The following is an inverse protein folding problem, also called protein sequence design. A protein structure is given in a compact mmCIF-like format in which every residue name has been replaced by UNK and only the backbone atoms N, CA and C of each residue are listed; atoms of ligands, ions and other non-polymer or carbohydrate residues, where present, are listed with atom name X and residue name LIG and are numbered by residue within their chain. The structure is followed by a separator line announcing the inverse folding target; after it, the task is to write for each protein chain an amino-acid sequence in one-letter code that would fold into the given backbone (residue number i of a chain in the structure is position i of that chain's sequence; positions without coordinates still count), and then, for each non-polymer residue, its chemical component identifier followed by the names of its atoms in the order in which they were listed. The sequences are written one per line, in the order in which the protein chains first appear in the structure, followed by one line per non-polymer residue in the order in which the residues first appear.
data_IF_195457152685
#
_entry.id   IF_195457152685
#
_cell.length_a   1.000
_cell.length_b   1.000
_cell.length_c   1.000
_cell.angle_alpha   90.00
_cell.angle_beta   90.00
_cell.angle_gamma   90.00
#
_symmetry.space_group_name_H-M   'P 1'
#
loop_
_entity.id
_entity.type
_entity.pdbx_description
1 polymer ?
#
# COMPACT_ATOMS: atom_id res chain seq x y z
N UNK A 1 -16.51 -9.71 12.16
CA UNK A 1 -15.40 -9.98 12.69
C UNK A 1 -15.54 -11.14 13.97
N UNK A 2 -14.22 -12.12 14.02
CA UNK A 2 -14.01 -12.87 15.33
C UNK A 2 -13.44 -12.06 16.14
N UNK A 3 -13.18 -12.26 17.86
CA UNK A 3 -12.83 -11.53 18.59
C UNK A 3 -11.27 -11.51 17.93
N UNK A 4 -10.69 -12.39 17.84
CA UNK A 4 -9.07 -12.19 17.70
C UNK A 4 -8.80 -11.39 16.15
N UNK A 5 -9.67 -11.37 15.06
CA UNK A 5 -9.37 -10.87 13.93
C UNK A 5 -9.82 -8.94 14.82
N UNK A 6 -10.85 -9.02 15.58
CA UNK A 6 -11.32 -7.92 15.81
C UNK A 6 -9.81 -7.00 16.35
N UNK A 7 -9.46 -7.10 17.52
CA UNK A 7 -8.45 -7.54 18.53
C UNK A 7 -6.94 -7.02 17.82
N UNK A 8 -6.61 -7.80 16.54
CA UNK A 8 -5.27 -7.63 15.88
C UNK A 8 -6.15 -7.00 14.99
N UNK A 9 -7.15 -6.49 14.59
CA UNK A 9 -7.20 -4.93 13.65
C UNK A 9 -7.27 -3.79 14.61
N UNK A 10 -7.19 -3.69 15.73
CA UNK A 10 -7.41 -2.72 16.24
C UNK A 10 -6.17 -2.14 16.72
N UNK A 11 -5.30 -3.23 17.17
CA UNK A 11 -3.86 -3.06 17.45
C UNK A 11 -3.25 -2.80 15.81
N UNK A 12 -3.32 -3.35 15.32
CA UNK A 12 -2.64 -2.83 13.97
C UNK A 12 -3.48 -1.18 13.37
N UNK A 13 -4.34 -1.26 13.73
CA UNK A 13 -4.75 0.39 13.34
C UNK A 13 -4.06 1.58 14.19
N UNK A 14 -4.19 0.93 15.33
CA UNK A 14 -3.08 1.87 16.49
C UNK A 14 -1.78 1.77 16.19
N UNK A 15 -0.90 1.22 15.87
CA UNK A 15 0.40 0.98 15.32
C UNK A 15 0.29 1.96 13.64
N UNK A 16 -0.77 1.69 12.94
CA UNK A 16 -0.51 2.76 11.57
C UNK A 16 -0.74 4.32 12.43
N UNK A 17 -1.82 4.48 12.77
CA UNK A 17 -2.24 5.75 13.36
C UNK A 17 -0.69 6.67 14.08
N UNK A 18 -0.10 5.45 15.19
CA UNK A 18 1.00 6.12 15.85
C UNK A 18 2.44 6.53 14.44
N UNK A 19 2.49 5.69 13.56
CA UNK A 19 3.47 5.67 12.46
C UNK A 19 3.16 6.74 11.40
N UNK A 20 1.45 7.07 11.17
CA UNK A 20 1.67 8.53 10.89
C UNK A 20 1.78 9.92 10.98
N UNK A 21 1.50 9.74 12.80
CA UNK A 21 1.77 10.89 13.76
C UNK A 21 3.10 10.79 13.51
N UNK A 22 4.03 9.76 13.65
CA UNK A 22 5.43 10.00 13.47
C UNK A 22 6.41 10.41 12.42
N UNK A 23 5.86 10.26 11.04
CA UNK A 23 5.93 10.78 10.04
C UNK A 23 5.84 11.80 9.67
N UNK A 24 4.97 12.66 10.43
CA UNK A 24 4.42 14.13 10.25
C UNK A 24 5.66 15.01 11.05
N UNK A 25 6.43 14.22 12.03
CA UNK A 25 7.15 14.67 12.90
C UNK A 25 8.95 14.21 12.91
N UNK A 26 8.48 13.43 11.90
CA UNK A 26 9.71 13.30 11.34
C UNK A 26 10.41 14.48 10.02
N UNK A 27 9.07 14.55 8.87
CA UNK A 27 9.09 15.26 8.04
C UNK A 27 8.81 16.79 8.03
N UNK A 28 9.62 18.15 9.05
CA UNK A 28 9.32 19.19 9.05
C UNK A 28 8.70 20.12 7.69
N UNK A 29 9.92 19.96 6.91
CA UNK A 29 9.69 20.40 5.31
C UNK A 29 9.06 19.88 4.62
N UNK A 30 8.05 19.00 4.71
CA UNK A 30 7.28 18.25 4.02
C UNK A 30 5.90 19.14 3.35
N UNK A 31 5.41 19.98 4.82
CA UNK A 31 4.54 20.81 4.27
C UNK A 31 5.10 22.22 2.90
N UNK A 32 6.40 22.60 3.62
CA UNK A 32 6.50 23.63 2.10
C UNK A 32 6.89 23.28 1.22
N UNK A 33 7.41 22.12 1.16
CA UNK A 33 7.59 21.31 -0.31
C UNK A 33 6.21 21.01 -1.43
N UNK A 34 5.32 20.02 -0.08
CA UNK A 34 4.25 20.23 -1.17
C UNK A 34 3.30 21.65 -1.18
N UNK A 35 3.08 22.64 -0.33
CA UNK A 35 2.60 24.13 -0.79
C UNK A 35 3.41 24.47 -2.56
N UNK A 36 4.43 24.27 -1.69
CA UNK A 36 5.31 24.29 -3.69
C UNK A 36 4.87 23.59 -4.92
N UNK A 37 4.89 22.53 -4.69
CA UNK A 37 4.87 21.73 -5.75
C UNK A 37 3.31 21.95 -5.89
N UNK A 38 1.97 22.17 -5.29
CA UNK A 38 0.53 22.35 -5.76
C UNK A 38 0.63 23.93 -6.03
N UNK A 39 1.04 24.39 -5.59
CA UNK A 39 1.48 25.80 -6.47
C UNK A 39 2.09 26.00 -7.84
N UNK A 40 2.84 25.53 -8.20
CA UNK A 40 3.39 25.57 -9.42
C UNK A 40 2.61 24.87 -10.38
N UNK A 41 1.37 23.87 -9.90
CA UNK A 41 0.82 23.73 -11.33
C UNK A 41 -0.16 24.25 -12.49
N UNK A 42 -0.23 24.31 -13.19
CA UNK A 42 -1.68 24.79 -13.77
C UNK A 42 -2.94 23.86 -13.58
N UNK A 43 -3.65 24.60 -12.45
CA UNK A 43 -4.47 23.90 -12.06
C UNK A 43 -5.25 24.53 -10.36
N UNK A 44 -6.15 24.77 -10.54
CA UNK A 44 -6.84 25.15 -9.13
C UNK A 44 -6.01 24.27 -7.78
N UNK A 45 -5.01 25.66 -7.10
CA UNK A 45 -4.61 26.01 -6.16
C UNK A 45 -5.09 25.31 -4.77
N UNK A 46 -5.29 24.63 -4.12
CA UNK A 46 -5.84 24.29 -2.64
C UNK A 46 -4.80 24.72 -1.62
N UNK A 47 -5.22 25.05 -0.38
CA UNK A 47 -4.73 24.87 0.91
C UNK A 47 -3.92 23.39 1.27
N UNK A 48 -2.71 23.08 1.46
CA UNK A 48 -2.19 21.87 2.02
C UNK A 48 -2.54 22.23 3.48
N UNK A 49 -3.77 20.82 4.43
CA UNK A 49 -3.83 20.80 5.50
C UNK A 49 -3.31 19.70 5.80
N UNK A 50 -3.28 18.34 5.11
CA UNK A 50 -2.63 17.76 5.81
C UNK A 50 -1.69 16.42 4.93
N UNK A 51 -0.55 16.73 5.00
CA UNK A 51 1.05 16.45 4.06
C UNK A 51 0.86 14.79 4.26
N UNK A 52 0.55 14.38 5.40
CA UNK A 52 0.43 13.09 5.62
C UNK A 52 -0.82 12.40 5.74
N UNK A 53 -1.68 11.57 5.15
CA UNK A 53 -3.35 11.52 5.61
C UNK A 53 -3.41 9.83 6.33
N UNK A 54 -3.60 10.16 7.37
CA UNK A 54 -4.52 8.98 8.20
C UNK A 54 -5.96 8.73 7.56
N UNK A 55 -6.24 7.51 7.32
CA UNK A 55 -7.49 7.40 6.91
C UNK A 55 -8.59 7.05 8.33
N UNK A 56 -9.51 8.52 7.63
CA UNK A 56 -10.56 8.39 9.78
C UNK A 56 -11.31 7.05 9.24
N UNK A 57 -11.49 6.65 7.82
CA UNK A 57 -12.61 5.50 7.72
C UNK A 57 -12.18 3.82 8.19
N UNK A 58 -10.77 4.08 8.55
CA UNK A 58 -10.40 3.37 9.77
C UNK A 58 -11.37 3.01 11.07
N UNK A 59 -11.02 4.38 11.91
CA UNK A 59 -11.54 4.43 12.71
C UNK A 59 -13.15 4.11 13.06
N UNK A 60 -14.31 3.83 11.68
CA UNK A 60 -15.85 3.77 11.13
C UNK A 60 -15.72 2.35 11.19
N UNK A 61 -14.62 1.16 11.40
CA UNK A 61 -14.73 0.12 11.58
C UNK A 61 -15.46 -0.28 12.47
N UNK A 62 -16.01 -1.41 12.91
CA UNK A 62 -16.38 -1.80 13.65
C UNK A 62 -16.36 -3.30 14.02
N UNK A 63 -16.62 -4.38 14.89
CA UNK A 63 -16.81 -5.21 15.28
C UNK A 63 -17.58 -6.38 14.09
N UNK A 64 -18.53 -5.85 14.05
CA UNK A 64 -19.93 -6.25 13.55
C UNK A 64 -19.72 -5.96 11.61
N UNK A 65 -18.70 -5.00 11.22
CA UNK A 65 -18.16 -5.13 9.88
C UNK A 65 -18.24 -6.30 9.60
N UNK A 66 -18.24 -6.39 8.06
CA UNK A 66 -17.86 -7.23 7.33
C UNK A 66 -16.75 -6.43 6.27
N UNK A 67 -15.94 -6.95 5.88
CA UNK A 67 -15.23 -6.15 4.51
C UNK A 67 -15.02 -7.63 3.66
N UNK A 68 -15.19 -7.56 2.47
CA UNK A 68 -14.35 -8.38 1.53
C UNK A 68 -13.91 -8.54 0.52
N UNK A 69 -13.57 -7.16 0.28
CA UNK A 69 -12.48 -6.26 -0.46
C UNK A 69 -11.52 -5.34 0.22
N UNK A 70 -9.83 -5.28 0.43
CA UNK A 70 -8.86 -4.57 0.73
C UNK A 70 -8.51 -4.25 -0.66
N UNK A 71 -8.98 -2.64 -0.63
CA UNK A 71 -8.34 -2.11 -2.05
C UNK A 71 -7.30 -0.88 -1.64
N UNK A 72 -6.25 -1.43 -2.53
CA UNK A 72 -4.95 -0.40 -2.43
C UNK A 72 -4.63 0.59 -3.66
N UNK A 73 -5.03 1.79 -3.50
CA UNK A 73 -4.87 2.65 -4.15
C UNK A 73 -3.27 3.68 -3.97
N UNK A 74 -2.79 4.46 -4.78
CA UNK A 74 -1.40 4.70 -5.03
C UNK A 74 -0.93 5.44 -3.77
N UNK A 75 -1.68 6.99 -3.90
CA UNK A 75 -1.45 7.75 -2.22
C UNK A 75 -2.42 9.07 -2.03
N UNK A 76 -2.56 9.40 -1.40
CA UNK A 76 -3.63 10.66 -1.11
C UNK A 76 -3.65 11.59 -2.05
N UNK A 77 -4.90 11.86 -2.59
CA UNK A 77 -5.30 13.10 -3.49
C UNK A 77 -5.47 14.59 -2.67
N UNK A 78 -5.77 15.37 -3.63
CA UNK A 78 -6.67 16.91 -3.18
C UNK A 78 -7.19 16.72 -1.91
N UNK A 79 -8.35 15.54 -2.00
CA UNK A 79 -9.59 15.76 -1.42
C UNK A 79 -9.49 15.14 0.03
N UNK A 80 -8.90 14.06 -0.32
CA UNK A 80 -8.07 13.30 0.96
C UNK A 80 -7.56 13.53 1.69
N UNK A 81 -6.44 14.77 1.35
CA UNK A 81 -6.35 15.14 2.19
C UNK A 81 -6.63 16.84 3.21
N UNK A 82 -7.94 16.95 2.63
CA UNK A 82 -8.68 17.60 3.38
C UNK A 82 -8.91 17.71 4.68
N UNK A 83 -8.68 18.29 5.82
CA UNK A 83 -9.26 18.60 7.05
C UNK A 83 -10.70 17.45 7.24
N UNK A 84 -11.28 18.14 6.41
CA UNK A 84 -12.87 17.98 6.45
C UNK A 84 -13.33 16.38 6.25
N UNK A 85 -11.91 15.97 4.82
CA UNK A 85 -13.11 14.66 4.37
C UNK A 85 -12.09 13.66 5.24
N UNK A 86 -9.79 13.67 5.40
CA UNK A 86 -9.31 12.84 5.56
C UNK A 86 -9.61 11.51 5.55
N UNK A 87 -10.53 10.83 4.02
CA UNK A 87 -11.06 9.38 3.64
C UNK A 87 -10.58 9.23 2.30
N UNK A 88 -9.85 7.73 2.13
CA UNK A 88 -9.42 7.59 1.11
C UNK A 88 -10.15 7.46 0.09
N UNK A 89 -9.82 7.40 -1.33
CA UNK A 89 -10.61 7.81 -2.75
C UNK A 89 -12.05 8.49 -1.86
N UNK A 90 -11.95 9.44 -1.27
CA UNK A 90 -13.07 10.19 -2.14
C UNK A 90 -13.14 11.39 -3.14
N UNK A 91 -12.22 11.55 -3.66
CA UNK A 91 -12.03 12.19 -4.81
C UNK A 91 -12.68 11.31 -6.49
N UNK A 92 -12.31 12.07 -7.66
CA UNK A 92 -13.16 11.36 -8.42
C UNK A 92 -12.66 9.81 -8.93
N UNK A 93 -12.03 9.38 -8.77
CA UNK A 93 -11.04 7.83 -8.62
C UNK A 93 -11.94 7.02 -7.92
N UNK A 94 -12.24 7.86 -7.00
CA UNK A 94 -13.25 7.04 -5.51
C UNK A 94 -14.82 6.77 -6.12
N UNK A 95 -15.12 8.17 -6.81
CA UNK A 95 -16.89 8.10 -7.26
C UNK A 95 -17.05 7.03 -8.48
N UNK A 96 -15.31 6.65 -9.10
CA UNK A 96 -15.50 6.10 -10.46
C UNK A 96 -15.60 4.48 -9.39
N UNK A 97 -14.75 4.39 -8.84
CA UNK A 97 -14.75 2.98 -7.92
C UNK A 97 -16.28 2.52 -7.70
N UNK A 98 -16.82 3.77 -6.74
CA UNK A 98 -17.74 3.40 -6.25
C UNK A 98 -19.41 3.35 -6.89
N UNK A 99 -19.21 3.66 -8.48
CA UNK A 99 -19.94 3.52 -9.94
C UNK A 99 -19.95 2.26 -10.14
N UNK A 100 -18.69 1.65 -10.00
CA UNK A 100 -18.56 0.26 -10.06
C UNK A 100 -19.21 -0.68 -9.66
N UNK A 101 -18.71 -0.30 -8.27
CA UNK A 101 -19.71 -1.71 -7.34
C UNK A 101 -20.88 -1.56 -7.78
N UNK A 102 -21.70 -0.46 -7.62
CA UNK A 102 -23.17 -0.07 -7.76
C UNK A 102 -23.68 -0.53 -9.27
N UNK A 103 -22.75 -0.60 -10.25
CA UNK A 103 -23.33 -1.34 -11.61
C UNK A 103 -23.52 -2.68 -11.30
N UNK A 104 -22.83 -3.44 -10.15
CA UNK A 104 -22.58 -4.95 -10.11
C UNK A 104 -22.77 -4.98 -8.90
N UNK A 105 -24.09 -5.14 -8.46
CA UNK A 105 -24.73 -5.22 -7.48
C UNK A 105 -25.08 -6.92 -7.75
N UNK A 106 -24.61 -7.59 -7.92
CA UNK A 106 -24.42 -9.30 -7.92
C UNK A 106 -22.80 -9.92 -6.89
N UNK A 107 -22.06 -8.99 -7.28
CA UNK A 107 -20.80 -8.73 -6.08
C UNK A 107 -21.48 -8.68 -4.99
N UNK A 108 -22.60 -8.12 -4.70
CA UNK A 108 -22.56 -8.06 -3.17
C UNK A 108 -22.17 -7.18 -2.27
N UNK A 109 -21.62 -6.19 -2.79
CA UNK A 109 -20.19 -5.27 -2.15
C UNK A 109 -20.82 -3.48 -1.99
N UNK A 110 -21.10 -3.36 -0.95
CA UNK A 110 -20.85 -1.82 -1.29
C UNK A 110 -19.41 -1.57 -1.06
N UNK A 111 -19.29 -0.33 -1.79
CA UNK A 111 -18.07 0.24 -1.63
C UNK A 111 -17.60 1.07 -0.28
N UNK A 112 -18.57 1.13 0.20
CA UNK A 112 -18.17 2.30 1.62
C UNK A 112 -18.35 1.46 2.90
N UNK A 113 -18.64 0.40 2.76
CA UNK A 113 -19.30 -0.46 4.08
C UNK A 113 -18.10 -1.76 4.15
N UNK A 114 -18.46 -2.29 2.96
CA UNK A 114 -17.65 -3.60 2.77
C UNK A 114 -16.28 -3.58 1.91
N UNK A 115 -15.61 -2.53 1.83
CA UNK A 115 -14.01 -2.39 1.17
C UNK A 115 -13.34 -1.40 2.24
N UNK A 116 -12.19 -2.53 2.79
CA UNK A 116 -10.94 -1.78 3.14
C UNK A 116 -10.29 -0.47 2.22
N UNK A 117 -10.35 0.86 2.79
CA UNK A 117 -9.41 0.92 1.21
C UNK A 117 -8.28 1.45 1.76
N UNK A 118 -7.25 1.16 1.12
CA UNK A 118 -5.08 1.49 1.73
C UNK A 118 -5.09 2.69 0.64
N UNK A 119 -3.61 2.84 1.06
CA UNK A 119 -2.87 3.19 -0.39
C UNK A 119 -1.43 2.87 0.10
N UNK A 120 -0.74 2.79 -1.26
CA UNK A 120 0.43 2.01 -1.12
C UNK A 120 1.72 3.08 -0.47
N UNK A 121 0.83 4.36 -0.07
CA UNK A 121 1.74 5.35 0.60
C UNK A 121 1.32 6.68 1.14
N UNK A 122 0.92 6.95 2.65
CA UNK A 122 0.18 8.21 3.14
C UNK A 122 0.40 9.15 2.52
N UNK A 123 1.15 9.45 2.05
CA UNK A 123 2.19 10.79 1.60
C UNK A 123 1.21 11.59 0.55
N UNK A 124 0.35 12.71 1.08
CA UNK A 124 -0.28 13.28 0.07
C UNK A 124 0.72 13.74 -1.49
N UNK A 125 0.05 13.93 -2.65
CA UNK A 125 0.48 14.48 -3.60
C UNK A 125 -0.78 14.90 -4.35
N UNK A 126 -0.55 15.82 -5.35
CA UNK A 126 -1.63 16.35 -6.18
C UNK A 126 -1.80 14.99 -7.57
N UNK A 127 -0.72 14.79 -7.82
CA UNK A 127 -0.69 13.33 -8.58
C UNK A 127 0.47 12.54 -8.13
N UNK A 128 -0.12 11.45 -8.26
CA UNK A 128 0.96 10.14 -7.81
C UNK A 128 2.50 10.05 -8.25
N UNK A 129 2.52 10.81 -9.91
CA UNK A 129 4.25 10.74 -10.75
C UNK A 129 4.81 11.80 -9.76
N UNK A 130 3.87 12.90 -9.19
CA UNK A 130 5.20 14.07 -8.73
C UNK A 130 5.50 13.86 -6.90
N UNK A 131 5.51 12.42 -6.58
CA UNK A 131 6.28 11.62 -5.83
C UNK A 131 7.79 11.42 -5.87
N UNK A 132 8.16 11.56 -7.36
CA UNK A 132 9.23 11.75 -7.40
C UNK A 132 9.83 13.06 -7.51
N UNK A 133 9.10 13.98 -7.98
CA UNK A 133 9.52 15.38 -8.33
C UNK A 133 9.66 15.94 -6.36
N UNK A 134 8.72 15.44 -5.42
CA UNK A 134 8.62 15.63 -4.39
C UNK A 134 9.90 14.85 -3.42
N UNK A 135 10.26 13.78 -4.12
CA UNK A 135 11.56 12.89 -3.19
C UNK A 135 13.15 13.54 -3.47
N UNK A 136 12.72 14.47 -5.04
CA UNK A 136 14.07 14.99 -5.51
C UNK A 136 14.47 15.95 -5.11
N UNK A 137 13.33 16.61 -4.49
CA UNK A 137 12.82 18.88 -4.10
C UNK A 137 13.53 18.22 -2.73
N UNK A 138 13.49 17.30 -2.08
CA UNK A 138 13.49 16.92 -0.13
C UNK A 138 14.86 16.62 -0.22
N UNK A 139 15.53 16.02 -0.96
CA UNK A 139 16.60 15.31 -0.76
C UNK A 139 16.42 14.01 -0.33
N UNK A 140 18.07 13.48 -0.22
CA UNK A 140 17.89 12.06 0.19
C UNK A 140 17.12 11.53 1.83
N UNK A 141 16.47 12.57 2.26
CA UNK A 141 16.46 11.91 3.95
C UNK A 141 14.68 11.66 3.41
N UNK A 142 14.38 12.79 2.53
CA UNK A 142 12.61 12.47 2.24
C UNK A 142 12.48 11.86 0.77
N UNK A 143 13.74 11.62 0.25
CA UNK A 143 13.15 10.46 -0.46
C UNK A 143 13.46 8.93 0.24
N UNK A 144 13.96 8.94 0.97
CA UNK A 144 13.87 7.42 1.64
C UNK A 144 13.08 7.68 2.73
N UNK A 145 12.07 8.41 3.78
CA UNK A 145 11.16 8.41 3.95
C UNK A 145 9.97 7.98 2.93
N UNK A 146 9.86 8.57 1.99
CA UNK A 146 9.20 7.98 0.92
C UNK A 146 8.78 6.37 0.52
N UNK A 147 10.09 6.15 0.70
CA UNK A 147 10.78 4.90 -0.32
C UNK A 147 10.31 4.06 1.51
N UNK A 148 10.32 4.42 2.74
CA UNK A 148 10.30 4.09 3.59
C UNK A 148 8.55 4.00 4.13
N UNK A 149 7.95 4.82 3.93
CA UNK A 149 6.38 5.05 3.85
C UNK A 149 5.87 3.48 3.00
N UNK A 150 6.19 2.98 1.78
CA UNK A 150 5.94 2.35 0.91
C UNK A 150 6.25 1.17 1.68
N UNK A 151 7.21 0.87 2.78
CA UNK A 151 7.69 -0.46 2.57
C UNK A 151 6.14 -0.80 3.82
N UNK A 152 6.29 0.33 4.79
CA UNK A 152 5.33 0.47 6.09
C UNK A 152 3.75 0.02 5.30
N UNK A 153 3.52 0.59 4.54
CA UNK A 153 2.72 0.16 3.93
C UNK A 153 2.63 -0.91 3.35
N UNK A 154 3.36 -1.65 2.64
CA UNK A 154 3.25 -3.12 2.15
C UNK A 154 3.21 -4.11 3.47
N UNK A 155 3.44 -3.56 4.60
CA UNK A 155 3.66 -4.68 5.60
C UNK A 155 2.06 -4.33 6.51
N UNK A 156 1.54 -3.17 6.35
CA UNK A 156 0.53 -2.96 6.88
C UNK A 156 -0.60 -3.67 6.20
N UNK A 157 -0.95 -3.63 4.67
CA UNK A 157 -1.98 -4.31 3.62
C UNK A 157 -1.24 -5.44 3.75
N UNK A 158 -0.21 -6.27 4.20
CA UNK A 158 -0.11 -7.66 4.24
C UNK A 158 -1.34 -8.31 5.74
N UNK A 159 -0.87 -7.32 6.58
CA UNK A 159 -1.36 -7.65 7.82
C UNK A 159 -2.86 -7.38 7.85
N UNK A 160 -3.29 -6.69 7.47
CA UNK A 160 -4.89 -6.55 7.14
C UNK A 160 -5.17 -7.54 6.32
N UNK A 161 -4.60 -7.78 5.42
CA UNK A 161 -4.93 -8.99 4.27
C UNK A 161 -5.04 -10.72 5.08
N UNK A 162 -3.52 -10.41 5.79
CA UNK A 162 -4.27 -11.80 7.02
C UNK A 162 -4.93 -11.85 7.79
N UNK A 163 -5.09 -10.95 8.53
CA UNK A 163 -6.41 -10.71 9.11
C UNK A 163 -7.71 -11.21 8.80
N UNK A 164 -8.39 -10.39 7.25
CA UNK A 164 -9.00 -10.82 7.01
C UNK A 164 -9.21 -11.97 5.75
N UNK A 165 -8.28 -12.32 5.07
CA UNK A 165 -7.91 -13.32 4.19
C UNK A 165 -9.25 -14.97 4.34
N UNK A 166 -9.77 -14.81 5.11
CA UNK A 166 -10.61 -15.74 5.01
C UNK A 166 -11.93 -15.34 4.07
N UNK A 167 -12.14 -14.25 4.09
CA UNK A 167 -13.74 -13.66 3.96
C UNK A 167 -13.04 -12.25 2.95
N UNK A 168 -12.24 -11.79 2.55
CA UNK A 168 -11.67 -11.01 1.96
C UNK A 168 -10.59 -11.01 0.75
N UNK A 169 -10.87 -10.52 -0.70
CA UNK A 169 -10.07 -10.30 -1.55
C UNK A 169 -8.91 -9.05 -1.28
N UNK A 170 -7.66 -8.99 -1.36
CA UNK A 170 -6.45 -8.01 -1.82
C UNK A 170 -6.92 -7.31 -3.15
N UNK A 171 -7.12 -6.51 -3.69
CA UNK A 171 -7.37 -5.40 -5.14
C UNK A 171 -6.16 -4.48 -5.05
N UNK A 172 -5.23 -4.46 -5.53
CA UNK A 172 -3.76 -3.58 -5.91
C UNK A 172 -4.19 -2.82 -6.80
N UNK A 173 -4.96 -1.61 -6.91
CA UNK A 173 -4.75 -0.94 -8.46
C UNK A 173 -3.46 -0.33 -8.53
N UNK A 174 -3.63 0.24 -9.86
CA UNK A 174 -2.60 0.84 -10.31
C UNK A 174 -1.36 0.37 -10.83
N UNK A 175 -1.35 -1.08 -11.00
CA UNK A 175 0.06 -1.67 -11.07
C UNK A 175 1.09 -1.02 -12.06
N UNK A 176 1.16 -0.20 -13.18
CA UNK A 176 1.95 0.07 -14.30
C UNK A 176 3.07 0.63 -13.54
N UNK A 177 2.95 1.17 -12.26
CA UNK A 177 4.02 2.28 -11.27
C UNK A 177 4.51 0.76 -10.29
N UNK A 178 4.31 0.04 -10.37
CA UNK A 178 5.09 -1.44 -9.60
C UNK A 178 6.14 -1.91 -10.59
N UNK A 179 7.03 -2.82 -9.45
CA UNK A 179 8.22 -3.09 -10.08
C UNK A 179 9.27 -2.35 -10.51
N UNK A 180 10.47 -3.22 -10.71
CA UNK A 180 12.14 -2.41 -10.81
C UNK A 180 11.94 -1.28 -11.77
N UNK A 181 12.61 -0.50 -11.27
CA UNK A 181 12.64 1.26 -11.61
C UNK A 181 11.66 2.13 -11.21
N UNK A 182 10.57 1.56 -10.93
CA UNK A 182 9.04 2.33 -10.80
C UNK A 182 9.03 2.98 -9.51
N UNK A 183 7.99 3.95 -9.15
CA UNK A 183 7.72 5.07 -8.14
C UNK A 183 7.22 3.62 -7.15
N UNK A 184 7.10 2.87 -7.26
CA UNK A 184 6.28 1.86 -6.32
C UNK A 184 7.02 0.69 -5.88
N UNK A 185 8.09 1.01 -6.28
CA UNK A 185 9.65 -0.86 -6.81
C UNK A 185 9.37 -1.25 -4.66
N UNK A 186 9.33 -0.06 -3.70
CA UNK A 186 9.93 -0.59 -2.81
C UNK A 186 8.79 -1.04 -2.03
N UNK A 187 7.54 -0.62 -2.60
CA UNK A 187 6.09 -1.26 -2.01
C UNK A 187 6.17 -2.64 -2.50
N UNK A 188 6.14 -2.93 -3.23
CA UNK A 188 6.27 -3.83 -4.64
C UNK A 188 7.50 -5.32 -3.91
N UNK A 189 8.68 -5.13 -3.98
CA UNK A 189 9.35 -5.57 -2.92
C UNK A 189 9.23 -5.80 -1.53
N UNK A 190 8.80 -5.83 -1.08
CA UNK A 190 8.36 -5.82 0.02
C UNK A 190 7.12 -6.41 0.32
N UNK A 191 6.28 -6.32 -0.68
CA UNK A 191 4.63 -7.05 -0.68
C UNK A 191 5.31 -8.60 -0.94
N UNK A 192 5.89 -8.72 -1.92
CA UNK A 192 6.94 -10.03 -2.71
C UNK A 192 6.76 -10.74 -1.27
N UNK A 193 8.15 -10.18 -0.60
CA UNK A 193 8.99 -10.78 0.34
C UNK A 193 7.75 -11.21 1.70
N UNK A 194 6.71 -10.49 2.11
CA UNK A 194 5.70 -10.42 2.86
C UNK A 194 5.36 -11.75 2.19
N UNK A 195 4.68 -11.96 1.30
CA UNK A 195 4.18 -12.84 1.21
C UNK A 195 4.96 -14.54 0.77
N UNK A 196 6.04 -14.29 0.66
CA UNK A 196 7.35 -15.13 0.40
C UNK A 196 7.54 -16.20 1.49
N UNK A 197 7.29 -15.76 2.25
CA UNK A 197 7.73 -16.51 3.65
C UNK A 197 6.05 -16.54 4.78
N UNK A 198 6.55 -17.96 4.88
CA UNK A 198 5.45 -18.18 5.68
C UNK A 198 5.27 -17.90 7.40
N UNK A 199 4.28 -16.90 8.05
CA UNK A 199 4.28 -16.28 8.91
C UNK A 199 5.08 -15.11 9.33
N UNK A 200 4.54 -14.03 8.48
CA UNK A 200 5.17 -12.87 8.64
C UNK A 200 3.95 -12.35 9.33
N UNK A 201 4.39 -12.21 11.19
CA UNK A 201 3.42 -11.83 12.37
C UNK A 201 3.53 -10.58 12.25
N UNK A 202 2.57 -10.42 13.57
CA UNK A 202 2.50 -8.67 13.50
C UNK A 202 3.71 -7.81 14.55
N UNK A 203 4.82 -9.10 14.88
CA UNK A 203 5.74 -8.13 15.73
C UNK A 203 7.05 -7.63 14.56
N UNK A 204 7.00 -8.21 13.32
CA UNK A 204 7.73 -7.56 12.10
C UNK A 204 8.19 -6.05 12.20
N UNK A 205 7.15 -5.14 12.15
CA UNK A 205 7.12 -4.12 12.42
C UNK A 205 8.57 -3.53 12.77
N UNK A 206 8.76 -4.13 13.52
CA UNK A 206 10.02 -3.29 14.45
C UNK A 206 11.85 -3.52 14.26
N UNK A 207 11.70 -4.58 13.91
CA UNK A 207 13.33 -5.01 13.93
C UNK A 207 14.11 -4.53 13.24
N UNK A 208 14.26 -3.94 12.89
CA UNK A 208 14.60 -3.40 11.33
C UNK A 208 15.02 -1.14 11.88
N UNK A 209 14.41 -0.41 13.33
CA UNK A 209 15.26 0.75 13.37
C UNK A 209 16.27 1.25 14.10
N UNK A 210 17.00 0.40 13.69
CA UNK A 210 18.81 1.41 13.47
C UNK A 210 19.09 2.30 12.37
N UNK A 211 18.10 2.98 11.95
CA UNK A 211 18.54 3.94 11.12
C UNK A 211 18.79 5.40 12.17
N UNK A 212 18.70 5.14 13.17
CA UNK A 212 18.93 6.09 14.40
C UNK A 212 19.80 5.96 15.60
N UNK A 213 21.12 5.83 15.02
CA UNK A 213 22.67 6.49 15.35
C UNK A 213 23.56 6.05 14.20
N UNK A 214 23.96 6.97 13.77
CA UNK A 214 25.35 6.91 13.25
C UNK A 214 26.28 8.72 13.71
N UNK A 215 26.89 8.33 14.90
CA UNK A 215 27.98 8.95 14.83
C UNK A 215 29.60 8.59 14.67
N UNK A 216 30.29 9.88 13.96
CA UNK A 216 31.41 9.05 13.67
C UNK A 216 32.62 8.74 15.11
N UNK A 217 33.07 7.32 15.25
CA UNK A 217 34.12 7.51 16.09
C UNK A 217 35.19 6.65 15.18
N UNK A 218 36.79 6.86 15.17
CA UNK A 218 37.55 6.63 14.62
C UNK A 218 38.56 5.55 14.98
N UNK A 219 39.24 5.26 14.26
CA UNK A 219 40.40 4.42 14.28
C UNK A 219 40.58 3.20 14.93
N UNK A 220 41.61 2.05 14.22
CA UNK A 220 41.84 0.79 14.93
C UNK A 220 42.38 -0.12 13.73
N UNK A 221 43.83 -0.09 13.39
CA UNK A 221 44.02 -1.10 12.71
C UNK A 221 44.65 -2.42 13.51
N UNK A 222 44.66 -3.63 12.99
CA UNK A 222 45.25 -4.59 13.45
C UNK A 222 44.64 -6.24 12.21
N UNK A 223 45.42 -6.52 11.84
CA UNK A 223 45.97 -7.60 11.24
C UNK A 223 45.82 -9.47 11.66
N UNK A 224 45.10 -10.13 11.41
CA UNK A 224 45.89 -11.42 11.09
C UNK A 224 44.35 -12.83 11.08
N UNK A 225 45.13 -13.06 9.48
CA UNK A 225 45.08 -14.69 9.66
C UNK A 225 43.99 -15.80 9.80
N UNK A 226 43.66 -16.65 9.19
CA UNK A 226 43.20 -17.83 9.35
C UNK A 226 41.79 -18.47 9.54
N UNK A 227 41.09 -18.58 9.05
CA UNK A 227 40.59 -20.45 9.28
C UNK A 227 39.54 -20.26 7.99
N UNK A 228 39.70 -21.51 7.51
CA UNK A 228 38.37 -22.49 6.69
C UNK A 228 37.32 -21.86 6.68
N UNK A 229 36.96 -22.44 5.02
CA UNK A 229 36.08 -22.90 4.41
C UNK A 229 35.01 -23.81 5.24
N UNK A 230 33.46 -23.19 5.26
CA UNK A 230 32.19 -24.32 5.45
C UNK A 230 31.07 -23.22 4.85
N UNK A 231 30.90 -23.38 3.22
CA UNK A 231 29.94 -23.39 2.92
C UNK A 231 28.71 -24.19 3.17
N UNK A 232 27.10 -23.55 4.09
CA UNK A 232 26.27 -24.45 3.43
C UNK A 232 25.33 -24.16 2.85
N UNK A 233 25.44 -25.31 1.91
CA UNK A 233 24.45 -25.27 0.70
C UNK A 233 23.14 -24.49 1.25
N UNK A 234 22.83 -23.44 0.89
CA UNK A 234 21.39 -22.84 0.37
C UNK A 234 20.32 -23.73 0.23
N UNK A 235 20.21 -24.40 0.89
CA UNK A 235 18.50 -24.97 0.90
C UNK A 235 17.51 -23.94 1.16
N UNK A 236 17.42 -23.07 0.44
CA UNK A 236 16.23 -22.34 0.64
C UNK A 236 14.82 -23.19 0.60
N UNK A 237 13.81 -22.97 1.60
CA UNK A 237 12.66 -24.30 1.77
C UNK A 237 11.90 -23.85 0.30
N UNK A 238 11.25 -24.86 -0.10
CA UNK A 238 10.88 -24.65 -1.37
C UNK A 238 9.19 -23.54 -1.33
N UNK A 239 9.94 -21.97 -1.91
CA UNK A 239 8.33 -21.01 -0.95
C UNK A 239 7.11 -22.23 -1.34
N UNK A 240 5.97 -22.26 -0.12
CA UNK A 240 5.00 -22.24 -0.13
C UNK A 240 3.81 -22.08 -1.18
N UNK A 241 4.14 -22.60 -2.46
CA UNK A 241 3.45 -21.58 -3.76
C UNK A 241 2.05 -21.53 -3.69
N UNK A 242 1.32 -22.23 -2.46
CA UNK A 242 -0.01 -22.68 -2.44
C UNK A 242 -0.38 -21.52 -0.89
N UNK A 243 -0.30 -20.73 -0.30
CA UNK A 243 -1.03 -20.31 0.59
C UNK A 243 -2.42 -19.55 -0.02
N UNK A 244 -3.92 -20.10 0.42
CA UNK A 244 -5.06 -19.83 0.07
C UNK A 244 -4.71 -18.29 -0.01
N UNK A 245 -3.88 -17.31 1.04
CA UNK A 245 -3.90 -15.74 1.14
C UNK A 245 -3.26 -15.39 -0.50
N UNK A 246 -2.62 -15.89 -1.07
CA UNK A 246 -1.90 -15.04 -2.24
C UNK A 246 -2.49 -15.55 -3.55
N UNK A 247 -3.75 -16.65 -3.23
CA UNK A 247 -4.70 -16.76 -4.43
C UNK A 247 -5.81 -15.87 -4.56
N UNK A 248 -5.63 -14.81 -3.63
CA UNK A 248 -6.76 -14.01 -3.28
C UNK A 248 -6.39 -12.38 -3.27
N UNK A 249 -4.83 -12.52 -4.40
CA UNK A 249 -4.32 -10.99 -4.29
C UNK A 249 -4.84 -10.78 -5.66
N UNK A 250 -5.07 -9.48 -5.97
CA UNK A 250 -5.38 -9.28 -7.61
C UNK A 250 -4.86 -7.76 -7.80
N UNK A 251 -4.39 -7.59 -8.76
CA UNK A 251 -3.72 -6.53 -9.47
C UNK A 251 -4.64 -5.84 -10.82
N UNK A 252 -5.04 -4.68 -10.52
CA UNK A 252 -5.79 -4.32 -11.71
C UNK A 252 -4.80 -2.45 -12.17
N UNK A 253 -5.80 -2.13 -13.33
CA UNK A 253 -5.72 -0.25 -13.56
C UNK A 253 -6.26 0.06 -12.30
N UNK A 254 -5.64 1.58 -12.48
CA UNK A 254 -6.49 2.57 -11.56
C UNK A 254 -7.64 3.33 -12.34
N UNK A 255 -8.73 3.12 -10.81
CA UNK A 255 -9.92 4.10 -11.41
C UNK A 255 -10.20 5.37 -11.86
N UNK A 256 -8.58 6.28 -11.80
CA UNK A 256 -8.54 7.61 -12.43
C UNK A 256 -8.84 7.22 -13.90
N UNK A 257 -9.44 8.17 -14.45
CA UNK A 257 -9.49 8.32 -15.91
C UNK A 257 -10.05 6.94 -16.80
N UNK A 258 -11.08 6.30 -15.46
CA UNK A 258 -11.65 5.01 -16.12
C UNK A 258 -10.97 4.15 -16.67
N UNK A 259 -9.29 3.97 -16.31
CA UNK A 259 -8.85 3.14 -17.20
C UNK A 259 -9.21 1.76 -16.81
N UNK A 260 -9.42 1.35 -14.68
CA UNK A 260 -10.01 0.13 -14.78
C UNK A 260 -11.20 -0.62 -15.22
N UNK A 261 -12.15 0.24 -15.73
CA UNK A 261 -13.68 -0.36 -16.00
C UNK A 261 -13.33 -0.49 -17.99
N UNK A 262 -12.23 0.42 -18.18
CA UNK A 262 -12.02 0.55 -19.75
C UNK A 262 -11.22 -1.05 -20.19
N UNK A 263 -10.73 -1.32 -19.42
CA UNK A 263 -9.80 -2.59 -19.21
C UNK A 263 -10.86 -4.00 -18.72
N UNK A 264 -11.90 -3.62 -17.69
CA UNK A 264 -12.50 -4.57 -17.39
C UNK A 264 -13.43 -4.99 -18.62
N UNK A 265 -14.14 -3.60 -19.40
CA UNK A 265 -14.90 -4.09 -20.60
C UNK A 265 -14.21 -4.66 -22.08
N UNK A 266 -12.98 -4.73 -22.06
CA UNK A 266 -12.49 -4.98 -22.87
C UNK A 266 -12.09 -6.56 -23.01
N UNK A 267 -11.63 -6.62 -21.54
CA UNK A 267 -11.53 -8.17 -21.55
C UNK A 267 -12.75 -9.31 -20.81
N UNK A 268 -13.84 -9.17 -21.25
CA UNK A 268 -15.16 -9.36 -20.67
C UNK A 268 -15.44 -10.60 -21.68
N UNK A 269 -15.46 -11.74 -21.69
CA UNK A 269 -15.82 -13.06 -22.05
C UNK A 269 -17.39 -13.67 -22.34
N UNK A 270 -18.00 -13.50 -23.48
CA UNK A 270 -18.81 -14.24 -23.44
C UNK A 270 -19.44 -15.19 -22.27
N UNK A 271 -20.26 -15.20 -21.25
CA UNK A 271 -20.59 -16.14 -20.42
C UNK A 271 -20.09 -15.85 -18.74
N UNK A 272 -18.84 -15.32 -19.26
CA UNK A 272 -17.90 -14.89 -17.59
C UNK A 272 -19.27 -14.00 -16.79
N UNK A 273 -19.29 -14.37 -15.28
CA UNK A 273 -19.69 -13.46 -14.25
C UNK A 273 -19.02 -12.19 -14.52
N UNK A 274 -19.12 -10.93 -13.75
CA UNK A 274 -18.25 -9.84 -13.56
C UNK A 274 -17.04 -10.60 -12.78
N UNK A 275 -17.27 -11.52 -11.52
CA UNK A 275 -16.25 -11.96 -10.53
C UNK A 275 -15.10 -12.55 -11.53
N UNK A 276 -16.00 -13.74 -12.27
CA UNK A 276 -14.77 -14.48 -13.28
C UNK A 276 -13.67 -13.77 -13.57
N UNK A 277 -14.29 -13.11 -14.64
CA UNK A 277 -13.53 -11.55 -15.19
C UNK A 277 -12.48 -10.92 -14.49
N UNK A 278 -12.99 -10.09 -13.42
CA UNK A 278 -12.18 -9.53 -12.53
C UNK A 278 -11.17 -10.39 -11.81
N UNK A 279 -11.17 -11.98 -11.28
CA UNK A 279 -10.34 -13.04 -10.93
C UNK A 279 -9.64 -13.46 -11.92
N UNK A 280 -9.94 -13.59 -13.18
CA UNK A 280 -8.83 -13.49 -14.52
C UNK A 280 -8.45 -12.55 -14.71
N UNK A 281 -8.45 -11.46 -14.81
CA UNK A 281 -7.61 -9.89 -15.40
C UNK A 281 -6.77 -10.09 -14.15
N UNK A 282 -7.39 -9.87 -12.90
CA UNK A 282 -6.52 -9.84 -11.60
C UNK A 282 -5.16 -10.55 -11.64
N UNK A 283 -5.90 -12.01 -11.68
CA UNK A 283 -4.59 -13.15 -11.31
C UNK A 283 -3.66 -13.04 -12.42
N UNK A 284 -3.75 -12.68 -13.69
CA UNK A 284 -3.11 -12.86 -15.00
C UNK A 284 -1.80 -11.22 -14.22
N UNK A 285 -2.25 -10.36 -14.26
CA UNK A 285 -1.52 -9.00 -13.83
C UNK A 285 -0.60 -9.45 -12.73
N UNK A 286 -1.31 -10.03 -11.60
CA UNK A 286 -0.58 -10.09 -10.28
C UNK A 286 0.52 -11.42 -10.65
N UNK A 287 0.63 -12.37 -11.80
CA UNK A 287 1.56 -13.43 -11.95
C UNK A 287 2.77 -12.85 -12.87
N UNK A 288 2.49 -11.50 -13.48
CA UNK A 288 2.87 -10.52 -14.49
C UNK A 288 3.89 -9.62 -13.77
N UNK A 289 3.33 -9.08 -12.17
CA UNK A 289 4.01 -8.32 -11.73
C UNK A 289 4.40 -8.77 -10.43
N UNK A 290 3.91 -9.86 -9.59
CA UNK A 290 4.40 -10.25 -8.37
C UNK A 290 5.37 -11.36 -8.82
N UNK A 291 4.99 -12.11 -9.62
CA UNK A 291 5.52 -13.17 -9.98
C UNK A 291 5.15 -14.66 -9.58
N UNK A 292 4.12 -14.68 -9.24
CA UNK A 292 3.03 -15.68 -8.88
C UNK A 292 1.48 -15.72 -8.83
#
# INVERSE_FOLDING_TARGET
MTENQWTEFQNLRQSYKSYVDELIRALPQLPVLLTELIGKRSGPSYPLETPVVYNHALDDIQKESTISVILVADNPGRREQSAAERRYLVGPSGKLADGFFKKHPELGIDFRRNVLILNKTPIHTPRTVELRDLARRGGPDLAEAIRNSQIMMARFIHQCHQIFAPEAELWIIGYSEMGPGKLFEAFTDTLRAAYAIAGYGPDSLFLDSTLASKAPAQGGIADSGDTADNSPASNAPALAENSISRQQVYLYRHFSMNQFSVDFTKQQEPGESTQETLHRIGSQYRKRILGW
#
